data_IF_458124656350
#
_entry.id   IF_458124656350
#
_cell.length_a   1.000
_cell.length_b   1.000
_cell.length_c   1.000
_cell.angle_alpha   90.00
_cell.angle_beta   90.00
_cell.angle_gamma   90.00
#
_symmetry.space_group_name_H-M   'P 1'
#
loop_
_entity.id
_entity.type
_entity.pdbx_description
1 polymer ?
#
# COMPACT_ATOMS: atom_id res chain seq x y z
N UNK A 1 13.96 10.98 5.59
CA UNK A 1 13.49 9.85 6.79
C UNK A 1 14.60 8.82 6.33
N UNK A 2 15.95 8.50 6.74
CA UNK A 2 16.34 7.06 6.50
C UNK A 2 15.54 6.10 6.77
N UNK A 3 15.41 5.03 6.22
CA UNK A 3 14.85 3.61 6.40
C UNK A 3 13.06 3.61 5.64
N UNK A 4 12.80 4.14 4.91
CA UNK A 4 11.86 3.81 4.19
C UNK A 4 12.56 4.00 2.86
N UNK A 5 12.38 2.86 2.24
CA UNK A 5 12.83 2.89 0.78
C UNK A 5 10.83 2.89 0.16
N UNK A 6 11.31 3.94 -0.60
CA UNK A 6 9.78 3.83 -1.88
C UNK A 6 9.45 2.79 -2.45
N UNK A 7 8.76 2.26 -2.50
CA UNK A 7 8.55 0.78 -3.13
C UNK A 7 8.28 1.62 -4.61
N UNK A 8 9.09 0.31 -5.15
CA UNK A 8 9.09 0.59 -7.18
C UNK A 8 7.58 0.72 -7.67
N UNK A 9 6.95 1.17 -8.39
CA UNK A 9 5.92 0.97 -9.63
C UNK A 9 5.76 -0.59 -9.30
N UNK A 10 4.96 -1.33 -8.95
CA UNK A 10 4.79 -2.71 -9.42
C UNK A 10 5.10 -3.53 -8.43
N UNK A 11 6.04 -3.58 -7.61
CA UNK A 11 6.70 -4.13 -6.63
C UNK A 11 6.31 -3.57 -5.18
N UNK A 12 4.55 -3.04 -4.96
CA UNK A 12 4.39 -2.46 -3.57
C UNK A 12 3.05 -2.95 -3.25
N UNK A 13 2.43 -3.11 -2.01
CA UNK A 13 0.84 -3.61 -1.52
C UNK A 13 0.24 -2.59 -2.46
N UNK A 14 -0.59 -3.14 -2.51
CA UNK A 14 -1.97 -2.69 -3.26
C UNK A 14 -3.06 -1.68 -2.22
N UNK A 15 -2.60 -2.17 -1.03
CA UNK A 15 -2.91 -1.24 0.41
C UNK A 15 -2.60 -0.15 0.50
N UNK A 16 -1.64 0.09 -0.04
CA UNK A 16 -1.09 1.61 0.17
C UNK A 16 -2.07 2.63 0.26
N UNK A 17 -2.39 3.76 1.03
CA UNK A 17 -3.18 4.61 0.74
C UNK A 17 -3.29 5.01 -0.26
N UNK A 18 -2.53 5.74 -1.19
CA UNK A 18 -1.66 6.58 -2.05
C UNK A 18 -2.52 5.93 -3.48
N UNK A 19 -2.93 4.62 -4.01
CA UNK A 19 -3.28 3.97 -4.87
C UNK A 19 -4.82 4.10 -4.56
N UNK A 20 -5.17 4.21 -3.00
CA UNK A 20 -6.70 4.36 -2.54
C UNK A 20 -7.16 6.53 -2.98
N UNK A 21 -6.19 6.80 -2.98
CA UNK A 21 -6.16 8.18 -3.86
C UNK A 21 -6.39 8.23 -4.62
N UNK A 22 -5.57 7.54 -5.81
CA UNK A 22 -5.95 7.31 -7.37
C UNK A 22 -7.27 6.78 -7.80
N UNK A 23 -7.80 6.07 -6.86
CA UNK A 23 -9.54 5.72 -7.44
C UNK A 23 -10.47 6.93 -7.01
N UNK A 24 -10.14 7.71 -5.69
CA UNK A 24 -10.65 8.82 -5.75
C UNK A 24 -10.21 10.47 -5.64
N UNK A 25 -9.58 10.33 -6.71
CA UNK A 25 -8.97 11.90 -7.23
C UNK A 25 -9.70 13.44 -6.70
N UNK A 26 -8.87 14.40 -5.95
CA UNK A 26 -9.59 15.81 -5.45
C UNK A 26 -10.26 15.10 -3.97
N UNK A 27 -9.78 14.11 -3.35
CA UNK A 27 -10.10 13.63 -2.19
C UNK A 27 -8.85 13.35 -0.96
N UNK A 28 -8.81 14.72 -0.04
CA UNK A 28 -7.65 13.96 0.68
C UNK A 28 -8.18 12.95 1.45
N UNK A 29 -7.16 11.97 1.77
CA UNK A 29 -7.35 10.58 2.69
C UNK A 29 -6.23 10.61 3.68
N UNK A 30 -6.87 10.90 5.02
CA UNK A 30 -5.67 9.98 6.60
C UNK A 30 -6.29 8.89 6.78
N UNK A 31 -5.44 7.79 7.00
CA UNK A 31 -4.91 6.92 7.55
C UNK A 31 -3.59 6.34 8.03
N UNK A 32 -3.99 5.34 9.25
CA UNK A 32 -2.86 4.73 9.97
C UNK A 32 -2.83 3.85 8.77
N UNK A 33 -1.40 3.12 8.72
CA UNK A 33 -0.82 1.77 8.49
C UNK A 33 -0.35 1.18 9.44
N UNK A 34 0.23 0.04 9.37
CA UNK A 34 1.07 -1.04 10.06
C UNK A 34 2.10 -2.17 9.49
N UNK A 35 2.89 -2.02 9.41
CA UNK A 35 3.82 -3.13 8.31
C UNK A 35 3.67 -4.30 9.17
N UNK A 36 4.54 -5.35 8.71
CA UNK A 36 4.41 -6.42 9.36
C UNK A 36 4.95 -6.28 10.27
N UNK A 37 6.42 -6.19 10.81
CA UNK A 37 7.35 -5.85 11.82
C UNK A 37 6.49 -4.92 13.06
N UNK A 38 4.84 -4.51 12.92
CA UNK A 38 4.54 -3.63 13.80
C UNK A 38 4.69 -2.08 13.76
N UNK A 39 5.52 -1.62 13.04
CA UNK A 39 5.98 -0.42 12.44
C UNK A 39 4.28 0.51 11.78
N UNK A 40 4.05 1.19 12.82
CA UNK A 40 3.16 2.02 12.82
C UNK A 40 3.28 3.83 11.89
N UNK A 41 2.27 3.80 10.80
CA UNK A 41 2.77 5.06 10.09
C UNK A 41 1.28 5.62 10.03
N UNK A 42 0.51 7.30 10.36
CA UNK A 42 -0.39 7.89 9.64
C UNK A 42 0.37 8.48 8.49
N UNK A 43 -0.91 8.12 7.45
CA UNK A 43 -0.70 8.80 6.16
C UNK A 43 -1.78 9.80 5.46
N UNK A 44 -0.79 10.81 4.95
CA UNK A 44 -1.92 11.99 4.17
C UNK A 44 -1.94 12.01 2.80
N UNK A 45 -2.88 11.13 1.89
CA UNK A 45 -2.73 10.88 0.82
C UNK A 45 -4.00 11.80 -0.17
N UNK A 46 -3.31 12.27 -1.44
CA UNK A 46 -4.14 12.70 -2.06
C UNK A 46 -3.47 12.73 -3.77
N UNK A 47 -4.42 12.71 -4.26
CA UNK A 47 -4.30 12.50 -6.02
C UNK A 47 -5.49 13.96 -6.98
N UNK A 48 -4.62 14.09 -7.68
CA UNK A 48 -5.23 14.95 -8.27
C UNK A 48 -5.09 14.83 -9.64
N UNK A 49 -6.22 15.38 -10.77
CA UNK A 49 -6.72 15.11 -12.59
C UNK A 49 -6.27 16.23 -12.91
N UNK A 50 -5.86 16.24 -14.11
CA UNK A 50 -5.49 17.76 -14.74
C UNK A 50 -5.57 16.72 -16.51
N UNK A 51 -5.66 17.90 -17.52
CA UNK A 51 -5.26 17.74 -18.45
C UNK A 51 -4.73 19.03 -19.57
N UNK A 52 -3.54 18.80 -19.41
CA UNK A 52 -2.17 19.67 -20.09
C UNK A 52 -2.82 20.07 -21.15
N UNK A 53 -3.25 18.84 -22.17
CA UNK A 53 -3.95 19.72 -23.67
C UNK A 53 -4.92 19.69 -24.16
N UNK A 54 -5.92 20.12 -23.08
CA UNK A 54 -7.40 20.68 -23.17
C UNK A 54 -8.64 19.36 -22.91
N UNK A 55 -9.17 19.34 -24.02
CA UNK A 55 -10.12 18.04 -23.97
C UNK A 55 -9.73 17.14 -24.72
N UNK A 56 -9.44 17.09 -25.84
CA UNK A 56 -9.18 15.74 -26.63
C UNK A 56 -7.68 15.49 -25.91
N UNK A 57 -7.04 15.98 -24.82
CA UNK A 57 -5.62 15.74 -24.57
C UNK A 57 -6.20 14.43 -23.23
N UNK A 58 -4.49 13.95 -22.71
CA UNK A 58 -4.88 12.59 -22.22
C UNK A 58 -5.18 13.77 -20.65
N UNK A 59 -6.17 12.44 -19.83
CA UNK A 59 -6.12 12.40 -18.35
C UNK A 59 -5.26 12.08 -17.77
N UNK A 60 -4.22 12.72 -17.49
CA UNK A 60 -3.45 12.44 -16.15
C UNK A 60 -3.93 12.89 -14.67
N UNK A 61 -3.44 11.68 -13.72
CA UNK A 61 -3.55 11.55 -12.93
C UNK A 61 -2.14 11.21 -11.78
N UNK A 62 -2.25 12.44 -10.97
CA UNK A 62 -0.79 12.66 -10.04
C UNK A 62 -1.42 12.44 -8.60
N UNK A 63 -0.55 11.60 -7.49
CA UNK A 63 -0.85 11.41 -6.69
C UNK A 63 0.29 11.67 -5.86
N UNK A 64 -0.03 11.64 -4.19
CA UNK A 64 1.53 12.03 -3.33
C UNK A 64 1.02 11.52 -2.47
N UNK A 65 1.87 10.87 -1.31
CA UNK A 65 1.43 10.39 0.09
C UNK A 65 2.55 11.12 0.85
N UNK A 66 2.25 11.11 1.89
CA UNK A 66 3.16 11.53 3.05
C UNK A 66 2.72 10.48 4.32
N UNK A 67 4.28 9.98 4.60
CA UNK A 67 4.17 8.98 5.97
C UNK A 67 4.35 9.61 7.31
N UNK A 68 4.43 9.83 8.14
CA UNK A 68 4.29 9.93 9.25
C UNK A 68 4.71 9.05 10.58
N UNK A 69 6.03 8.57 10.86
CA UNK A 69 6.27 7.30 12.02
C UNK A 69 5.09 7.75 13.51
N UNK A 70 4.23 6.71 13.64
CA UNK A 70 3.80 7.30 14.53
C UNK A 70 5.22 6.13 15.85
N UNK A 71 4.80 7.33 16.81
CA UNK A 71 5.86 7.09 18.14
C UNK A 71 5.05 5.93 19.08
N UNK A 72 5.74 5.01 19.12
CA UNK A 72 4.98 4.13 20.39
C UNK A 72 4.06 2.98 19.16
N UNK A 73 3.40 1.59 20.06
CA UNK A 73 2.74 1.16 19.21
C UNK A 73 1.51 1.76 17.60
N UNK A 74 1.75 1.41 17.03
CA UNK A 74 0.32 1.23 15.80
C UNK A 74 -1.54 1.49 16.33
N UNK A 75 -1.81 2.23 15.87
CA UNK A 75 -2.96 2.20 15.93
C UNK A 75 -4.06 1.34 16.15
N UNK A 76 -4.75 1.01 16.86
CA UNK A 76 -5.83 -0.28 16.86
C UNK A 76 -6.46 -0.47 15.45
N UNK A 77 -7.06 0.77 14.65
CA UNK A 77 -7.37 0.56 13.42
C UNK A 77 -6.70 0.87 12.29
N UNK A 78 -4.98 0.73 12.18
CA UNK A 78 -4.38 0.68 11.60
C UNK A 78 -4.39 0.08 10.54
N UNK A 79 -4.12 -0.22 9.15
CA UNK A 79 -4.71 -0.69 8.28
C UNK A 79 -3.32 -1.60 7.79
N UNK A 80 -3.29 -3.44 7.67
CA UNK A 80 -2.18 -3.87 7.80
C UNK A 80 -1.80 -3.78 6.07
N UNK A 81 -0.44 -3.27 6.21
CA UNK A 81 -0.35 -3.27 4.78
C UNK A 81 1.75 -4.10 4.35
N UNK A 82 1.92 -4.48 3.43
CA UNK A 82 3.08 -5.30 3.55
C UNK A 82 3.94 -4.36 2.28
N UNK A 83 5.25 -4.95 2.13
CA UNK A 83 6.01 -4.52 1.35
C UNK A 83 6.06 -5.30 0.20
N UNK A 84 5.74 -5.93 -0.27
CA UNK A 84 5.21 -6.71 -1.82
C UNK A 84 4.28 -7.90 -1.61
N UNK A 85 3.07 -8.25 -2.43
CA UNK A 85 2.66 -9.57 -2.30
C UNK A 85 3.54 -10.78 -2.43
N UNK A 86 4.49 -11.21 -3.25
CA UNK A 86 5.76 -12.26 -3.25
C UNK A 86 6.30 -12.34 -1.67
N UNK A 87 6.68 -11.28 -1.32
CA UNK A 87 7.38 -11.15 -0.11
C UNK A 87 6.36 -10.62 1.39
N UNK A 88 5.09 -10.83 1.43
CA UNK A 88 4.35 -10.07 2.38
C UNK A 88 4.18 -11.84 3.07
N UNK A 89 4.50 -11.44 4.68
CA UNK A 89 4.36 -12.79 5.38
C UNK A 89 2.96 -13.07 5.70
N UNK A 90 1.94 -11.78 5.41
CA UNK A 90 0.44 -12.07 6.13
C UNK A 90 0.02 -13.12 5.01
N UNK A 91 -0.82 -13.84 5.86
CA UNK A 91 -1.60 -15.08 5.55
C UNK A 91 -3.03 -14.53 4.65
N UNK A 92 -4.34 -13.85 5.55
CA UNK A 92 -5.44 -13.68 4.63
C UNK A 92 -5.60 -12.38 4.41
N UNK A 93 -4.55 -11.96 3.32
CA UNK A 93 -4.91 -10.99 2.67
C UNK A 93 -5.41 -10.89 1.39
N UNK A 94 -6.76 -10.23 1.48
CA UNK A 94 -7.73 -9.79 0.37
C UNK A 94 -7.31 -9.40 -0.65
N UNK A 95 -6.06 -8.58 -0.82
CA UNK A 95 -5.32 -7.42 -1.94
C UNK A 95 -4.53 -8.68 -2.27
N UNK A 96 -4.03 -9.35 -1.87
CA UNK A 96 -2.75 -10.51 -2.76
C UNK A 96 -3.05 -10.78 -4.03
N UNK A 97 -2.13 -10.90 -4.95
CA UNK A 97 -1.94 -10.88 -5.96
C UNK A 97 -1.06 -11.87 -7.08
N UNK A 98 -0.18 -12.46 -5.76
CA UNK A 98 0.68 -12.94 -6.06
C UNK A 98 1.23 -14.06 -4.46
N UNK A 99 1.39 -15.27 -4.78
CA UNK A 99 1.44 -16.11 -3.76
C UNK A 99 2.91 -15.22 -3.04
N UNK A 100 3.13 -15.86 -1.81
CA UNK A 100 4.31 -15.44 -1.01
C UNK A 100 5.31 -16.58 -0.70
N UNK A 101 6.76 -16.23 -1.25
CA UNK A 101 7.87 -16.84 -1.25
C UNK A 101 7.93 -17.45 0.21
N UNK A 102 7.81 -16.76 0.98
CA UNK A 102 7.66 -16.38 2.85
C UNK A 102 6.25 -17.54 3.33
N UNK A 103 5.71 -18.13 2.72
CA UNK A 103 4.43 -19.29 2.49
C UNK A 103 5.27 -20.48 2.81
N UNK A 104 4.99 -21.36 3.68
CA UNK A 104 5.19 -22.61 3.39
C UNK A 104 4.22 -23.07 2.28
N UNK A 105 4.82 -23.47 1.47
CA UNK A 105 4.22 -23.84 0.10
C UNK A 105 3.88 -25.98 0.33
N UNK A 106 2.49 -26.33 0.26
CA UNK A 106 1.99 -27.15 0.35
C UNK A 106 2.83 -27.93 -0.56
N UNK A 107 3.71 -28.90 -0.23
CA UNK A 107 4.00 -29.66 -1.00
C UNK A 107 2.78 -31.15 -1.56
N UNK A 108 3.19 -31.50 -2.30
CA UNK A 108 2.10 -32.76 -3.24
C UNK A 108 2.22 -33.51 -1.65
N UNK A 109 1.17 -33.78 -1.10
CA UNK A 109 0.82 -34.61 -0.54
C UNK A 109 0.23 -34.47 0.73
N UNK A 110 0.04 -33.00 1.49
CA UNK A 110 -0.99 -33.19 2.89
C UNK A 110 -2.49 -33.24 2.48
N UNK A 111 -2.92 -34.10 2.32
CA UNK A 111 -4.34 -34.58 2.92
C UNK A 111 -4.15 -34.39 4.67
N UNK A 112 -4.84 -33.92 4.83
CA UNK A 112 -6.25 -33.83 6.16
C UNK A 112 -7.27 -34.72 5.91
#
# INVERSE_FOLDING_TARGET
AQGFALPRPGDSCALWPLYHALAVPQVALARAVVTPEGRGFRTLSYAQRHQPRGLDGPLLTDALMLLIPVDGPAPADALPIGPACRICPRIDCPARREVSILMPQAGPGGRA
#
